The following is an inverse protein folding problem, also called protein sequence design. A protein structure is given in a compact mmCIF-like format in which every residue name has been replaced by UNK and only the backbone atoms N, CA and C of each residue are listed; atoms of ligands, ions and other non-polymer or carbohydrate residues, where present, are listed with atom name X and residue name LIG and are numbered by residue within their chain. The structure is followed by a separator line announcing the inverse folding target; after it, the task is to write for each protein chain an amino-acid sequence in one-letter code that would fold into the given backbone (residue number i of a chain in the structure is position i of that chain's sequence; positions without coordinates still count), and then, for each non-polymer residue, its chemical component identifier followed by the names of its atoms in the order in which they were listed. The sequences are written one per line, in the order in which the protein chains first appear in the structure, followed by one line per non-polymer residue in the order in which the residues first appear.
data_IF_466916828990
#
_entry.id   IF_466916828990
#
_cell.length_a   1.000
_cell.length_b   1.000
_cell.length_c   1.000
_cell.angle_alpha   90.00
_cell.angle_beta   90.00
_cell.angle_gamma   90.00
#
_symmetry.space_group_name_H-M   'P 1'
#
loop_
_entity.id
_entity.type
_entity.pdbx_description
1 polymer ?
#
# COMPACT_ATOMS: atom_id res chain seq x y z
N UNK A 1 -20.60 -17.60 -8.42
CA UNK A 1 -19.38 -17.25 -9.33
C UNK A 1 -18.47 -17.34 -8.63
N UNK A 2 -17.42 -18.18 -9.01
CA UNK A 2 -16.34 -19.15 -9.06
C UNK A 2 -14.82 -17.70 -8.77
N UNK A 3 -14.48 -17.55 -7.82
CA UNK A 3 -13.20 -16.89 -7.48
C UNK A 3 -12.21 -18.13 -7.74
N UNK A 4 -11.33 -17.85 -8.80
CA UNK A 4 -10.15 -17.95 -9.67
C UNK A 4 -9.08 -17.06 -8.86
N UNK A 5 -7.97 -17.92 -8.88
CA UNK A 5 -6.77 -17.39 -8.69
C UNK A 5 -6.76 -16.16 -9.22
N UNK A 6 -6.15 -14.76 -7.90
CA UNK A 6 -5.74 -13.56 -7.91
C UNK A 6 -6.64 -12.36 -8.28
N UNK A 7 -8.01 -12.45 -7.76
CA UNK A 7 -8.67 -11.23 -7.19
C UNK A 7 -8.38 -10.92 -6.15
N UNK A 8 -7.46 -9.50 -5.76
CA UNK A 8 -7.32 -8.27 -4.18
C UNK A 8 -8.97 -8.26 -4.37
N UNK A 9 -8.95 -7.88 -2.52
CA UNK A 9 -10.27 -6.92 -2.39
C UNK A 9 -10.92 -6.00 -2.94
N UNK A 10 -9.83 -5.04 -3.79
CA UNK A 10 -9.50 -3.51 -3.93
C UNK A 10 -9.99 -3.80 -5.70
N UNK A 11 -10.74 -4.81 -6.44
CA UNK A 11 -10.61 -4.96 -7.78
C UNK A 11 -9.69 -3.73 -8.57
N UNK A 12 -8.34 -3.63 -7.82
CA UNK A 12 -7.34 -2.74 -8.47
C UNK A 12 -6.12 -3.41 -9.28
N UNK A 13 -6.13 -3.00 -11.05
CA UNK A 13 -4.97 -3.67 -11.01
C UNK A 13 -3.69 -2.63 -11.13
N UNK A 14 -3.06 -3.65 -10.99
CA UNK A 14 -1.24 -2.43 -11.39
C UNK A 14 -1.20 -2.51 -12.64
N UNK A 15 -1.70 -1.77 -13.53
CA UNK A 15 -1.43 -1.58 -14.72
C UNK A 15 0.08 -1.25 -15.11
N UNK A 16 0.74 -1.19 -16.26
CA UNK A 16 2.29 -0.55 -17.05
C UNK A 16 1.86 -0.17 -18.39
N UNK A 17 1.46 1.40 -18.58
CA UNK A 17 1.06 1.03 -20.29
C UNK A 17 1.71 1.20 -21.11
N UNK A 18 1.30 0.72 -22.42
CA UNK A 18 2.57 0.66 -23.35
C UNK A 18 3.13 -0.44 -23.13
N UNK A 19 3.59 -1.49 -22.21
CA UNK A 19 4.79 -2.34 -21.98
C UNK A 19 5.22 -2.62 -23.72
N UNK A 20 6.65 -3.12 -23.36
CA UNK A 20 7.11 -2.77 -24.60
C UNK A 20 8.72 -3.34 -24.32
N UNK A 21 8.88 -4.72 -24.93
CA UNK A 21 10.39 -5.34 -24.64
C UNK A 21 11.09 -4.67 -25.98
N UNK A 22 12.17 -4.23 -25.12
CA UNK A 22 13.48 -3.44 -26.20
C UNK A 22 14.96 -3.72 -25.83
N UNK A 23 15.15 -4.32 -26.99
CA UNK A 23 16.39 -4.71 -27.45
C UNK A 23 17.48 -3.21 -26.89
N UNK A 24 18.45 -3.80 -25.79
CA UNK A 24 19.74 -2.68 -25.54
C UNK A 24 20.61 -3.00 -27.09
N UNK A 25 20.80 -1.25 -27.35
CA UNK A 25 21.88 -0.99 -28.86
C UNK A 25 23.06 -1.71 -28.46
N UNK A 26 23.84 -2.20 -27.32
CA UNK A 26 24.91 -3.50 -27.79
C UNK A 26 24.74 -4.37 -27.81
N UNK A 27 23.48 -5.06 -27.99
CA UNK A 27 23.02 -6.15 -28.29
C UNK A 27 22.90 -7.52 -26.94
N UNK A 28 22.57 -6.70 -25.91
CA UNK A 28 22.94 -7.27 -24.80
C UNK A 28 21.53 -8.04 -24.02
N UNK A 29 20.69 -7.48 -23.72
CA UNK A 29 19.64 -7.87 -22.75
C UNK A 29 18.56 -6.96 -23.25
N UNK A 30 16.63 -7.78 -23.77
CA UNK A 30 15.57 -7.50 -23.70
C UNK A 30 15.79 -6.25 -22.31
N UNK A 31 15.05 -5.55 -22.62
CA UNK A 31 14.27 -4.08 -21.30
C UNK A 31 13.24 -4.24 -21.15
N UNK A 32 12.46 -4.34 -19.99
CA UNK A 32 11.20 -3.97 -20.25
C UNK A 32 10.48 -2.34 -19.71
N UNK A 33 10.37 -2.09 -20.95
CA UNK A 33 9.94 -0.57 -21.33
C UNK A 33 8.02 -0.42 -20.97
N UNK A 34 7.95 0.85 -20.26
CA UNK A 34 6.44 1.39 -20.39
C UNK A 34 6.65 2.81 -20.11
N UNK A 35 5.21 3.38 -20.59
CA UNK A 35 5.28 4.89 -20.93
C UNK A 35 4.73 5.12 -19.71
N UNK A 36 5.75 6.56 -18.91
CA UNK A 36 5.46 6.88 -17.38
C UNK A 36 6.13 8.40 -18.22
N UNK A 37 6.58 9.17 -16.82
CA UNK A 37 6.95 10.12 -16.80
C UNK A 37 8.22 10.03 -16.03
N UNK A 38 9.42 10.20 -17.05
CA UNK A 38 10.73 10.18 -16.70
C UNK A 38 11.43 11.20 -15.71
N UNK A 39 11.87 10.88 -14.35
CA UNK A 39 11.91 11.19 -13.27
C UNK A 39 13.14 12.59 -13.93
N UNK A 40 14.09 12.81 -14.86
CA UNK A 40 14.85 13.67 -14.63
C UNK A 40 14.54 14.79 -15.81
N UNK A 41 13.53 14.24 -17.01
CA UNK A 41 13.11 15.37 -17.94
C UNK A 41 11.75 15.77 -17.63
N UNK A 42 11.49 15.14 -16.44
CA UNK A 42 9.55 15.32 -16.17
C UNK A 42 8.47 15.19 -17.14
N UNK A 43 9.26 14.20 -18.42
CA UNK A 43 8.35 14.51 -19.87
C UNK A 43 7.80 13.11 -19.80
N UNK A 44 6.24 12.69 -20.38
CA UNK A 44 5.74 11.13 -20.95
C UNK A 44 7.02 11.12 -21.51
N UNK A 45 7.20 9.52 -21.65
CA UNK A 45 7.59 8.68 -22.44
C UNK A 45 8.02 7.20 -22.27
N UNK A 46 8.91 6.53 -22.77
CA UNK A 46 9.43 5.42 -22.47
C UNK A 46 10.25 5.00 -21.03
N UNK A 47 9.66 4.31 -19.62
CA UNK A 47 10.87 4.22 -18.55
C UNK A 47 11.22 2.83 -18.61
N UNK A 48 12.36 2.49 -18.52
CA UNK A 48 13.16 1.00 -18.33
C UNK A 48 12.63 0.58 -16.80
N UNK A 49 12.15 -0.40 -17.07
CA UNK A 49 11.78 -1.05 -15.63
C UNK A 49 12.53 -2.15 -15.47
N UNK A 50 12.59 -3.07 -14.41
CA UNK A 50 13.51 -4.26 -14.07
C UNK A 50 12.24 -5.03 -13.03
N UNK A 51 12.70 -6.57 -12.85
CA UNK A 51 11.91 -7.06 -12.12
C UNK A 51 11.25 -6.58 -10.21
N UNK A 52 12.60 -6.53 -10.17
CA UNK A 52 13.02 -5.59 -9.11
C UNK A 52 11.79 -4.07 -8.26
N UNK A 53 11.73 -3.77 -9.40
CA UNK A 53 10.66 -3.00 -9.42
C UNK A 53 9.58 -3.43 -9.71
N UNK A 54 9.09 -4.03 -9.98
CA UNK A 54 7.79 -4.46 -10.22
C UNK A 54 7.62 -5.19 -8.98
N UNK A 55 7.99 -5.78 -7.94
CA UNK A 55 8.16 -6.81 -6.95
C UNK A 55 7.51 -5.57 -5.99
N UNK A 56 8.28 -4.58 -6.02
CA UNK A 56 8.35 -3.87 -4.76
C UNK A 56 6.96 -2.87 -4.79
N UNK A 57 6.04 -2.78 -6.62
CA UNK A 57 5.14 -2.43 -6.65
C UNK A 57 3.96 -3.09 -6.28
N UNK A 58 4.56 -4.41 -6.85
CA UNK A 58 3.84 -5.10 -5.94
C UNK A 58 3.19 -5.68 -4.32
N UNK A 59 4.41 -5.44 -3.84
CA UNK A 59 4.25 -5.61 -2.40
C UNK A 59 3.74 -4.11 -2.19
N UNK A 60 4.21 -3.08 -1.98
CA UNK A 60 2.89 -1.55 -2.21
C UNK A 60 1.99 -1.73 -2.21
N UNK A 61 1.81 -2.41 -3.46
CA UNK A 61 0.15 -2.14 -4.24
C UNK A 61 -0.64 -3.28 -2.58
N UNK A 62 -0.10 -4.35 -2.45
CA UNK A 62 -0.99 -4.97 -1.49
C UNK A 62 -0.90 -4.33 -0.06
N UNK A 63 0.41 -3.74 0.41
CA UNK A 63 0.54 -3.05 1.58
C UNK A 63 -0.98 -2.40 2.21
N UNK A 64 -0.92 -1.47 1.15
CA UNK A 64 -1.97 -0.61 0.88
C UNK A 64 -3.21 -1.06 0.52
N UNK A 65 -3.79 -2.22 -0.11
CA UNK A 65 -5.04 -2.71 0.24
C UNK A 65 -4.81 -3.13 1.58
N UNK A 66 -4.44 -3.71 2.44
CA UNK A 66 -4.26 -4.00 3.94
C UNK A 66 -4.58 -2.97 4.80
N UNK A 67 -4.18 -1.86 4.60
CA UNK A 67 -3.92 -0.52 5.26
C UNK A 67 -5.78 0.03 5.10
N UNK A 68 -5.94 0.08 3.70
CA UNK A 68 -6.96 0.46 3.57
C UNK A 68 -8.42 -0.10 3.78
N UNK A 69 -8.46 -1.73 4.07
CA UNK A 69 -9.33 -2.48 5.20
C UNK A 69 -9.88 -2.24 6.00
N UNK A 70 -7.95 -1.57 6.61
CA UNK A 70 -8.13 -1.52 8.41
C UNK A 70 -8.80 -0.08 8.61
N UNK A 71 -8.46 1.42 7.30
CA UNK A 71 -9.08 2.41 8.10
C UNK A 71 -10.39 2.49 7.45
N UNK A 72 -11.12 1.78 6.44
CA UNK A 72 -12.83 1.52 6.71
C UNK A 72 -13.35 1.02 7.51
N UNK A 73 -12.23 0.24 8.23
CA UNK A 73 -13.21 -0.36 9.57
C UNK A 73 -13.13 0.87 10.62
N UNK A 74 -11.67 1.69 10.37
CA UNK A 74 -11.74 2.67 11.70
C UNK A 74 -12.93 3.34 11.41
N UNK A 75 -13.47 3.87 10.61
CA UNK A 75 -14.29 4.84 9.71
C UNK A 75 -15.78 4.10 10.34
N UNK A 76 -16.10 2.90 10.30
CA UNK A 76 -17.00 2.20 10.44
C UNK A 76 -17.55 2.19 11.94
N UNK A 77 -15.99 2.42 12.89
CA UNK A 77 -15.96 2.08 14.45
C UNK A 77 -15.87 3.73 15.01
N UNK A 78 -15.90 4.73 14.04
CA UNK A 78 -15.87 6.29 14.95
C UNK A 78 -14.79 6.56 15.26
N UNK A 79 -13.78 6.22 14.43
CA UNK A 79 -12.25 6.51 14.95
C UNK A 79 -11.97 7.47 13.64
N UNK A 80 -11.80 8.94 13.45
CA UNK A 80 -11.65 9.76 12.66
C UNK A 80 -10.03 9.46 12.52
N UNK A 81 -10.00 8.95 10.92
CA UNK A 81 -8.59 9.05 11.06
C UNK A 81 -7.75 10.65 10.26
N UNK A 82 -6.86 10.81 11.20
CA UNK A 82 -6.63 12.57 10.42
C UNK A 82 -5.56 12.38 9.40
N UNK A 83 -4.46 11.33 9.26
CA UNK A 83 -3.71 11.47 8.59
C UNK A 83 -2.80 9.89 8.56
N UNK A 84 -2.40 9.78 7.25
CA UNK A 84 -1.83 8.43 6.84
C UNK A 84 -0.43 8.72 6.22
N UNK A 85 0.74 8.15 7.14
CA UNK A 85 2.04 8.57 6.30
C UNK A 85 2.60 6.58 6.21
N UNK A 86 3.05 6.56 4.93
CA UNK A 86 3.59 5.38 4.66
C UNK A 86 2.42 4.14 5.05
N UNK A 87 3.10 3.02 5.78
CA UNK A 87 1.87 2.49 6.72
C UNK A 87 1.58 2.59 8.11
N UNK A 88 1.23 3.87 8.48
CA UNK A 88 1.08 4.52 9.51
C UNK A 88 -0.52 5.15 9.61
N UNK A 89 -0.82 4.93 10.16
CA UNK A 89 -2.50 5.81 10.68
C UNK A 89 -2.51 6.53 11.92
N UNK A 90 -2.49 8.16 11.73
CA UNK A 90 -3.19 8.75 13.30
C UNK A 90 -4.47 8.92 13.57
N UNK A 91 -4.90 8.72 14.25
CA UNK A 91 -6.70 9.45 14.75
C UNK A 91 -6.53 10.46 15.79
N UNK A 92 -7.71 11.18 15.60
CA UNK A 92 -7.45 12.15 16.78
C UNK A 92 -8.33 11.48 18.07
N UNK A 93 -8.55 11.78 19.38
CA UNK A 93 -9.01 10.83 20.31
C UNK A 93 -9.12 11.97 21.50
N UNK A 94 -10.19 12.36 22.73
CA UNK A 94 -9.96 12.68 23.49
C UNK A 94 -9.58 11.75 24.35
N UNK A 95 -8.21 12.58 25.16
CA UNK A 95 -7.59 11.95 26.04
C UNK A 95 -7.57 10.61 26.48
N UNK A 96 -8.82 11.10 27.39
CA UNK A 96 -9.93 9.91 28.29
C UNK A 96 -10.19 8.40 27.61
N UNK A 97 -10.16 8.78 25.83
CA UNK A 97 -10.52 7.64 25.53
C UNK A 97 -9.18 7.35 24.62
N UNK A 98 -7.71 8.10 24.28
CA UNK A 98 -6.90 7.90 23.73
C UNK A 98 -6.41 6.31 23.68
N UNK A 99 -6.24 5.47 25.36
CA UNK A 99 -5.68 4.43 25.31
C UNK A 99 -6.82 3.12 24.59
N UNK A 100 -7.77 3.39 24.82
CA UNK A 100 -8.61 2.61 24.03
C UNK A 100 -9.02 2.59 22.64
N UNK A 101 -9.13 4.04 22.09
CA UNK A 101 -9.25 3.93 20.49
C UNK A 101 -7.63 3.28 19.99
N UNK A 102 -6.31 3.61 20.34
CA UNK A 102 -5.27 2.98 20.27
C UNK A 102 -5.16 1.44 20.62
N UNK A 103 -6.16 1.06 20.96
CA UNK A 103 -6.18 -0.39 21.38
C UNK A 103 -6.99 -1.37 20.17
N UNK A 104 -8.13 -0.65 19.87
CA UNK A 104 -9.50 -0.55 18.89
C UNK A 104 -8.25 -0.95 17.67
N UNK A 105 -7.40 0.37 17.54
CA UNK A 105 -6.90 0.88 16.13
C UNK A 105 -5.65 -0.25 15.90
N UNK A 106 -5.19 -0.88 17.28
CA UNK A 106 -3.98 -2.05 16.97
C UNK A 106 -4.43 -3.75 16.51
N UNK A 107 -6.33 -3.74 17.32
CA UNK A 107 -6.55 -5.04 17.15
C UNK A 107 -6.96 -5.06 15.80
N UNK A 108 -7.54 -3.78 15.27
CA UNK A 108 -8.17 -3.55 13.61
C UNK A 108 -6.51 -3.60 12.42
N UNK A 109 -5.66 -3.37 13.26
CA UNK A 109 -4.36 -3.34 11.84
C UNK A 109 -3.64 -4.55 12.08
N UNK A 110 -3.77 -5.62 13.50
CA UNK A 110 -3.11 -6.88 13.43
C UNK A 110 -4.40 -7.82 12.76
N UNK A 111 -5.13 -7.96 12.41
CA UNK A 111 -6.07 -8.71 12.14
C UNK A 111 -5.73 -8.88 10.15
N UNK A 112 -5.92 -10.19 10.14
CA UNK A 112 -5.50 -10.64 8.71
C UNK A 112 -5.90 -10.25 7.74
N UNK A 113 -6.30 -10.28 6.50
CA UNK A 113 -7.52 -9.48 5.65
C UNK A 113 -8.01 -10.82 5.33
N UNK A 114 -9.09 -11.08 4.95
CA UNK A 114 -10.05 -12.32 4.88
C UNK A 114 -9.67 -12.92 3.69
N UNK A 115 -8.87 -12.57 2.58
CA UNK A 115 -8.21 -13.16 1.49
C UNK A 115 -6.81 -14.01 1.48
N UNK A 116 -6.37 -13.62 2.73
CA UNK A 116 -5.29 -14.26 3.13
C UNK A 116 -4.97 -13.93 4.43
N UNK A 117 -5.76 -15.32 5.33
CA UNK A 117 -5.36 -15.17 6.56
C UNK A 117 -4.32 -15.71 7.21
N UNK A 118 -3.53 -15.83 6.67
CA UNK A 118 -2.39 -16.37 6.97
C UNK A 118 -1.11 -15.61 6.99
N UNK A 119 -1.40 -14.38 6.52
CA UNK A 119 -0.42 -13.10 6.60
C UNK A 119 -0.32 -12.75 8.12
N UNK A 120 1.14 -12.86 7.95
CA UNK A 120 1.94 -12.02 9.48
C UNK A 120 1.64 -10.56 9.65
N UNK A 121 0.79 -10.32 10.06
CA UNK A 121 0.67 -8.54 10.38
C UNK A 121 0.54 -8.42 11.35
N UNK A 122 0.87 -7.40 11.91
CA UNK A 122 1.17 -6.71 13.78
C UNK A 122 1.35 -5.28 13.31
N UNK A 123 1.08 -4.19 14.57
CA UNK A 123 1.15 -3.12 14.73
C UNK A 123 1.78 -2.48 15.88
N UNK A 124 2.18 -1.31 15.78
CA UNK A 124 2.87 -0.72 17.44
C UNK A 124 2.54 0.78 16.71
N UNK A 125 1.94 1.11 18.21
CA UNK A 125 1.81 2.52 17.98
C UNK A 125 1.32 2.87 19.61
N UNK A 126 1.56 5.01 19.86
CA UNK A 126 1.44 5.47 20.74
C UNK A 126 0.91 6.63 20.48
N UNK A 127 0.71 7.40 21.65
CA UNK A 127 -0.37 8.23 22.18
C UNK A 127 0.92 9.02 22.38
N UNK A 128 0.51 10.65 22.17
CA UNK A 128 1.06 12.17 22.43
C UNK A 128 0.12 13.03 22.14
N UNK A 129 0.47 14.27 22.68
CA UNK A 129 -0.16 15.68 22.33
C UNK A 129 -0.03 16.08 20.75
N UNK A 130 0.86 15.73 19.90
CA UNK A 130 1.19 15.96 18.63
C UNK A 130 2.22 14.92 18.20
N UNK A 131 2.12 14.56 16.75
CA UNK A 131 2.75 13.95 15.99
C UNK A 131 4.49 14.37 16.15
N UNK A 132 4.92 12.92 16.45
CA UNK A 132 6.55 12.84 16.18
C UNK A 132 6.76 11.81 15.17
N UNK A 133 7.57 12.07 14.46
CA UNK A 133 7.96 10.96 13.78
C UNK A 133 9.16 10.00 14.76
N UNK A 134 8.82 8.86 14.83
CA UNK A 134 9.25 7.56 15.80
C UNK A 134 10.45 7.47 15.55
#
# INVERSE_FOLDING_TARGET
MDKTWGQRQSDRDLVYRRIELVEDEDGGRDNITYLGVNQLTKKWGPVRTYGGKIVENITQAVARDILGDALLEFEDQGIETVLTIHDEALAAAPIAAAVATLRKMLAIMARPPKWAPGLPVGGAGWIGPRYKKA
#
